data_IF_313148235529
#
_entry.id   IF_313148235529
#
_cell.length_a   1.000
_cell.length_b   1.000
_cell.length_c   1.000
_cell.angle_alpha   90.00
_cell.angle_beta   90.00
_cell.angle_gamma   90.00
#
_symmetry.space_group_name_H-M   'P 1'
#
loop_
_entity.id
_entity.type
_entity.pdbx_description
1 polymer ?
#
# COMPACT_ATOMS: atom_id res chain seq x y z
N UNK A 1 38.85 40.21 -30.13
CA UNK A 1 37.85 40.11 -28.86
C UNK A 1 36.91 41.33 -28.59
N UNK A 2 36.74 42.22 -29.90
CA UNK A 2 36.01 43.60 -29.90
C UNK A 2 34.71 43.77 -30.96
N UNK A 3 34.82 42.25 -31.98
CA UNK A 3 34.07 42.37 -32.87
C UNK A 3 32.31 41.78 -32.58
N UNK A 4 32.30 40.86 -31.25
CA UNK A 4 31.31 40.74 -30.80
C UNK A 4 29.90 40.59 -30.15
N UNK A 5 31.02 42.08 -29.28
CA UNK A 5 30.06 43.30 -28.58
C UNK A 5 30.06 44.89 -29.52
N UNK A 6 29.91 44.21 -31.10
CA UNK A 6 29.12 45.44 -31.29
C UNK A 6 28.37 44.91 -32.46
N UNK A 7 27.90 43.57 -32.23
CA UNK A 7 26.42 42.95 -32.68
C UNK A 7 25.45 42.96 -31.90
N UNK A 8 26.02 42.40 -30.49
CA UNK A 8 25.01 42.78 -29.05
C UNK A 8 24.22 44.17 -29.12
N UNK A 9 25.32 45.32 -29.80
CA UNK A 9 24.70 46.24 -29.61
C UNK A 9 23.92 46.79 -30.32
N UNK A 10 24.44 46.69 -31.92
CA UNK A 10 23.50 46.92 -33.21
C UNK A 10 21.87 46.69 -33.27
N UNK A 11 21.83 45.23 -32.14
CA UNK A 11 19.83 45.01 -32.17
C UNK A 11 19.40 46.21 -31.01
N UNK A 12 19.92 46.69 -29.65
CA UNK A 12 19.28 47.58 -29.16
C UNK A 12 19.16 48.74 -29.50
N UNK A 13 20.16 49.38 -30.78
CA UNK A 13 19.95 50.79 -31.52
C UNK A 13 19.59 50.43 -32.74
N UNK A 14 19.13 49.44 -33.11
CA UNK A 14 17.98 49.42 -33.98
C UNK A 14 16.92 49.79 -33.45
N UNK A 15 16.24 49.16 -32.83
CA UNK A 15 15.02 49.41 -31.80
C UNK A 15 14.78 50.42 -31.54
N UNK A 16 16.36 51.08 -30.98
CA UNK A 16 15.78 52.55 -29.81
C UNK A 16 16.25 53.56 -30.98
N UNK A 17 16.46 53.70 -32.25
CA UNK A 17 17.06 54.70 -33.24
C UNK A 17 15.68 55.52 -33.68
N UNK A 18 15.07 55.60 -32.79
CA UNK A 18 13.92 56.32 -32.60
C UNK A 18 13.82 57.52 -31.40
N UNK A 19 14.45 58.57 -31.46
CA UNK A 19 14.46 59.52 -30.64
C UNK A 19 15.20 59.32 -29.19
N UNK A 20 16.39 59.33 -28.95
CA UNK A 20 16.86 59.50 -28.33
C UNK A 20 18.57 60.38 -28.49
N UNK A 21 18.81 61.44 -27.49
CA UNK A 21 20.08 61.94 -27.93
C UNK A 21 20.99 61.07 -26.97
N UNK A 22 22.66 61.53 -27.26
CA UNK A 22 23.90 60.80 -26.58
C UNK A 22 23.71 60.93 -25.10
N UNK A 23 24.05 61.69 -24.18
CA UNK A 23 23.26 61.72 -22.99
C UNK A 23 22.14 60.47 -22.17
N UNK A 24 21.25 60.43 -23.03
CA UNK A 24 20.20 59.24 -22.85
C UNK A 24 20.50 57.83 -23.27
N UNK A 25 21.42 57.54 -24.40
CA UNK A 25 22.24 56.91 -24.92
C UNK A 25 22.97 56.35 -23.87
N UNK A 26 23.92 57.04 -23.31
CA UNK A 26 25.00 56.98 -22.00
C UNK A 26 23.84 56.51 -20.62
N UNK A 27 22.96 57.23 -20.52
CA UNK A 27 22.39 56.52 -19.54
C UNK A 27 21.10 55.26 -19.63
N UNK A 28 21.29 55.26 -20.88
CA UNK A 28 20.93 53.29 -21.03
C UNK A 28 21.94 52.44 -20.96
N UNK A 29 22.75 52.54 -21.58
CA UNK A 29 24.40 52.01 -21.71
C UNK A 29 24.73 51.38 -20.02
N UNK A 30 25.03 52.81 -19.40
CA UNK A 30 24.96 52.74 -17.91
C UNK A 30 23.80 51.72 -17.14
N UNK A 31 22.35 51.67 -17.43
CA UNK A 31 21.37 50.63 -16.67
C UNK A 31 21.67 49.51 -17.91
N UNK A 32 21.78 49.55 -18.90
CA UNK A 32 22.42 48.10 -19.05
C UNK A 32 23.52 47.05 -18.86
N UNK A 33 24.64 48.66 -18.53
CA UNK A 33 25.94 47.61 -17.71
C UNK A 33 25.54 47.43 -16.24
N UNK A 34 24.23 47.84 -15.58
CA UNK A 34 23.93 46.95 -14.49
C UNK A 34 23.05 45.85 -15.10
N UNK A 35 22.68 44.98 -16.22
CA UNK A 35 22.10 44.48 -16.45
C UNK A 35 22.80 42.96 -16.29
N UNK A 36 24.10 43.14 -16.20
CA UNK A 36 25.17 41.66 -15.67
C UNK A 36 24.22 41.29 -14.10
N UNK A 37 23.57 42.52 -13.23
CA UNK A 37 23.08 41.84 -12.22
C UNK A 37 21.46 41.98 -12.05
N UNK A 38 21.07 41.44 -13.19
CA UNK A 38 19.42 41.13 -12.93
C UNK A 38 19.03 40.01 -12.30
N UNK A 39 18.75 40.20 -11.05
CA UNK A 39 18.00 39.42 -10.22
C UNK A 39 16.27 39.29 -10.25
N UNK A 40 15.57 39.80 -11.05
CA UNK A 40 14.47 39.76 -11.45
C UNK A 40 14.37 38.11 -12.12
N UNK A 41 13.08 37.31 -11.36
CA UNK A 41 13.25 35.89 -11.85
C UNK A 41 12.54 36.18 -13.37
N UNK A 42 11.42 36.40 -13.31
CA UNK A 42 10.54 36.68 -14.62
C UNK A 42 11.35 37.09 -15.53
N UNK A 43 11.94 38.29 -15.62
CA UNK A 43 12.96 38.80 -16.98
C UNK A 43 14.40 37.84 -17.20
N UNK A 44 14.73 37.09 -16.28
CA UNK A 44 15.33 35.91 -16.44
C UNK A 44 14.84 34.55 -17.39
N UNK A 45 13.92 34.03 -16.67
CA UNK A 45 13.00 33.69 -17.37
C UNK A 45 12.71 33.84 -18.80
N UNK A 46 12.22 35.10 -19.25
CA UNK A 46 11.47 35.51 -20.56
C UNK A 46 13.35 35.73 -21.29
N UNK A 47 14.39 35.98 -21.01
CA UNK A 47 15.62 36.38 -21.93
C UNK A 47 16.20 35.30 -22.15
N UNK A 48 15.96 33.78 -20.86
CA UNK A 48 16.65 32.46 -21.42
C UNK A 48 15.46 31.88 -22.81
N UNK A 49 14.39 32.48 -22.89
CA UNK A 49 13.49 31.66 -23.79
C UNK A 49 13.23 32.63 -25.17
N UNK A 50 14.08 33.81 -24.96
CA UNK A 50 14.37 34.32 -26.12
C UNK A 50 15.64 34.09 -27.03
N UNK A 51 16.73 33.84 -26.18
CA UNK A 51 17.73 33.43 -26.89
C UNK A 51 17.47 31.97 -27.03
N UNK A 52 16.48 31.26 -26.71
CA UNK A 52 16.21 29.59 -27.20
C UNK A 52 15.29 29.84 -28.47
N UNK A 53 14.65 30.78 -28.74
CA UNK A 53 13.67 30.93 -29.84
C UNK A 53 15.03 31.45 -30.90
N UNK A 54 16.09 32.33 -30.87
CA UNK A 54 16.81 32.48 -31.62
C UNK A 54 18.42 31.90 -31.79
N UNK A 55 17.57 30.51 -31.32
CA UNK A 55 18.91 29.33 -31.15
C UNK A 55 20.40 29.93 -30.60
N UNK A 56 20.38 30.37 -29.53
CA UNK A 56 21.32 31.05 -28.81
C UNK A 56 21.65 30.10 -27.44
N UNK A 57 21.63 29.02 -27.73
CA UNK A 57 21.54 28.12 -26.65
C UNK A 57 22.70 28.35 -25.48
N UNK A 58 23.68 28.55 -25.45
CA UNK A 58 24.38 28.77 -24.52
C UNK A 58 24.20 29.77 -23.89
N UNK A 59 23.58 31.01 -23.77
CA UNK A 59 23.29 32.03 -23.32
C UNK A 59 21.47 32.32 -22.72
N UNK A 60 20.80 30.86 -23.17
CA UNK A 60 19.84 30.84 -22.69
C UNK A 60 20.08 29.74 -21.31
N UNK A 61 21.22 29.02 -21.39
CA UNK A 61 21.62 28.10 -20.35
C UNK A 61 22.42 29.20 -19.38
N UNK A 62 22.65 30.00 -19.86
CA UNK A 62 23.38 31.18 -18.85
C UNK A 62 22.56 31.60 -18.23
N UNK A 63 21.37 31.98 -18.53
CA UNK A 63 19.99 32.62 -17.83
C UNK A 63 19.60 31.47 -17.32
N UNK A 64 19.29 30.35 -17.60
CA UNK A 64 18.98 29.52 -16.24
C UNK A 64 19.92 29.14 -15.18
N UNK A 65 20.88 29.20 -15.51
CA UNK A 65 21.96 28.81 -14.42
C UNK A 65 21.55 30.16 -13.47
N UNK A 66 21.59 31.26 -14.09
CA UNK A 66 21.18 32.74 -13.29
C UNK A 66 20.48 32.29 -12.36
N UNK A 67 19.24 32.03 -12.70
CA UNK A 67 17.68 31.71 -12.69
C UNK A 67 17.76 30.98 -11.48
N UNK A 68 18.46 29.63 -11.45
CA UNK A 68 18.64 28.55 -10.40
C UNK A 68 19.37 29.21 -9.42
N UNK A 69 20.23 29.30 -9.37
CA UNK A 69 21.32 30.64 -8.26
C UNK A 69 20.40 31.50 -7.78
N UNK A 70 19.52 32.42 -8.18
CA UNK A 70 18.65 33.12 -8.02
C UNK A 70 17.34 32.74 -6.74
N UNK A 71 16.63 31.65 -7.52
CA UNK A 71 15.43 31.05 -6.93
C UNK A 71 15.28 30.34 -5.31
N UNK A 72 16.18 30.46 -5.00
CA UNK A 72 16.36 29.70 -3.63
C UNK A 72 15.33 30.65 -2.41
N UNK A 73 14.73 31.82 -2.94
CA UNK A 73 13.78 32.22 -1.72
C UNK A 73 12.76 31.25 -2.23
N UNK A 74 12.11 30.66 -1.06
CA UNK A 74 10.51 29.83 -0.71
C UNK A 74 9.60 30.89 -1.30
N UNK A 75 10.03 32.03 -0.99
CA UNK A 75 8.64 33.28 -1.13
C UNK A 75 8.84 33.99 -2.23
N UNK A 76 9.14 33.56 -3.37
CA UNK A 76 9.51 34.78 -4.19
C UNK A 76 7.75 34.39 -5.13
N UNK A 77 7.46 35.34 -5.35
CA UNK A 77 5.89 35.19 -6.10
C UNK A 77 6.36 35.62 -7.26
N UNK A 78 7.27 36.47 -8.19
CA UNK A 78 7.70 36.40 -9.17
C UNK A 78 8.30 35.16 -9.77
N UNK A 79 9.03 34.26 -8.74
CA UNK A 79 9.18 32.79 -9.42
C UNK A 79 8.02 31.74 -9.65
N UNK A 80 7.37 31.87 -8.95
CA UNK A 80 5.87 31.42 -8.82
C UNK A 80 4.91 31.75 -10.36
N UNK A 81 5.82 33.14 -10.68
CA UNK A 81 4.19 33.85 -11.25
C UNK A 81 3.71 32.85 -12.55
N UNK A 82 3.04 32.29 -13.31
CA UNK A 82 2.53 31.64 -14.27
C UNK A 82 3.31 32.25 -15.34
N UNK A 83 3.70 33.80 -15.85
CA UNK A 83 4.46 34.24 -16.90
C UNK A 83 5.86 33.48 -17.07
N UNK A 84 6.39 33.00 -15.56
CA UNK A 84 7.86 32.62 -15.53
C UNK A 84 7.64 31.07 -15.54
N UNK A 85 6.52 30.18 -15.07
CA UNK A 85 6.34 28.62 -15.36
C UNK A 85 6.00 28.53 -17.12
N UNK A 86 5.09 29.82 -17.84
CA UNK A 86 5.01 29.60 -19.11
C UNK A 86 6.18 29.69 -20.15
N UNK A 87 7.46 30.69 -19.62
CA UNK A 87 8.09 30.95 -20.06
C UNK A 87 9.27 29.56 -20.30
N UNK A 88 9.46 29.20 -18.90
CA UNK A 88 10.01 27.53 -18.88
C UNK A 88 9.55 26.72 -19.53
N UNK A 89 7.87 26.31 -19.73
CA UNK A 89 7.30 25.42 -20.66
C UNK A 89 7.35 25.44 -21.93
N UNK A 90 7.82 26.49 -22.87
CA UNK A 90 7.81 26.40 -23.67
C UNK A 90 9.05 26.47 -24.32
N UNK A 91 10.55 26.69 -23.27
CA UNK A 91 11.76 26.07 -23.50
C UNK A 91 11.62 24.42 -23.12
N UNK A 92 11.21 23.98 -22.00
CA UNK A 92 11.09 22.60 -21.73
C UNK A 92 10.54 21.95 -23.05
N UNK A 93 10.04 22.54 -23.81
CA UNK A 93 9.00 21.76 -25.15
C UNK A 93 9.69 20.73 -26.08
N UNK A 94 10.91 21.34 -26.08
CA UNK A 94 11.90 20.76 -27.41
C UNK A 94 13.53 20.77 -26.80
N UNK A 95 13.79 21.17 -25.54
CA UNK A 95 15.36 21.22 -25.54
C UNK A 95 16.38 19.87 -25.30
N UNK A 96 17.63 20.69 -25.06
CA UNK A 96 18.66 19.74 -24.93
C UNK A 96 18.74 18.78 -23.27
N UNK A 97 18.94 17.50 -23.13
CA UNK A 97 19.24 17.27 -21.53
C UNK A 97 19.67 18.02 -20.70
N UNK A 98 20.40 19.05 -21.00
CA UNK A 98 21.33 19.59 -19.76
C UNK A 98 20.32 20.52 -19.71
N UNK A 99 19.33 21.59 -20.60
CA UNK A 99 18.78 22.59 -20.38
C UNK A 99 17.26 21.67 -19.39
N UNK A 100 17.15 20.94 -20.14
CA UNK A 100 15.63 20.42 -19.50
C UNK A 100 16.07 19.64 -18.24
N UNK A 101 17.11 19.52 -17.39
CA UNK A 101 17.72 19.19 -16.26
C UNK A 101 17.82 20.49 -15.22
N UNK A 102 18.36 21.49 -16.11
CA UNK A 102 18.19 22.75 -15.57
C UNK A 102 16.74 23.40 -15.22
N UNK A 103 16.00 22.58 -15.98
CA UNK A 103 14.54 23.90 -15.86
C UNK A 103 13.60 22.39 -15.31
N UNK A 104 14.04 21.63 -14.91
CA UNK A 104 13.68 20.43 -13.32
C UNK A 104 13.86 20.92 -11.86
N UNK A 105 15.35 21.43 -12.18
CA UNK A 105 15.39 22.21 -10.40
C UNK A 105 14.74 23.45 -10.39
N UNK A 106 14.63 24.10 -11.87
CA UNK A 106 13.93 25.25 -11.14
C UNK A 106 12.06 25.06 -10.78
N UNK A 107 11.69 24.09 -11.48
CA UNK A 107 10.23 23.38 -11.40
C UNK A 107 10.64 22.65 -9.79
N UNK A 108 11.79 21.87 -9.61
CA UNK A 108 11.42 21.43 -7.94
C UNK A 108 11.24 22.67 -7.51
N UNK A 109 11.91 24.01 -6.94
CA UNK A 109 12.17 24.92 -6.34
C UNK A 109 10.80 25.96 -6.23
N UNK A 110 9.95 25.44 -7.53
CA UNK A 110 8.61 26.25 -7.41
C UNK A 110 7.70 25.64 -6.96
N UNK A 111 7.62 23.98 -7.42
CA UNK A 111 6.56 23.02 -6.34
C UNK A 111 5.46 23.00 -7.04
N UNK A 112 4.82 23.90 -7.95
CA UNK A 112 3.67 23.88 -8.01
C UNK A 112 3.06 23.10 -9.55
N UNK A 113 1.87 22.54 -9.24
CA UNK A 113 1.39 21.46 -10.26
C UNK A 113 1.20 22.37 -11.48
N UNK A 114 1.15 24.07 -11.85
CA UNK A 114 1.29 24.82 -13.19
C UNK A 114 2.78 24.43 -13.90
N UNK A 115 3.45 23.34 -13.39
CA UNK A 115 4.84 22.88 -13.68
C UNK A 115 4.37 21.95 -14.54
N UNK A 116 3.45 20.97 -14.66
CA UNK A 116 3.24 19.82 -15.47
C UNK A 116 2.30 20.33 -16.73
N UNK A 117 2.85 19.74 -17.23
CA UNK A 117 1.98 20.17 -18.68
C UNK A 117 2.73 18.31 -19.87
N UNK A 118 1.68 18.16 -20.66
CA UNK A 118 2.15 17.17 -21.54
C UNK A 118 3.11 17.29 -22.11
N UNK A 119 3.82 18.88 -23.11
CA UNK A 119 4.57 18.69 -23.96
C UNK A 119 6.11 18.59 -22.66
N UNK A 120 6.01 18.97 -21.61
CA UNK A 120 6.86 18.73 -20.40
C UNK A 120 7.65 17.12 -20.17
N UNK A 121 6.30 16.37 -20.47
CA UNK A 121 6.46 14.71 -19.83
C UNK A 121 6.72 14.34 -21.20
N UNK A 122 5.63 14.43 -22.62
CA UNK A 122 6.59 13.70 -23.98
C UNK A 122 8.58 14.27 -23.91
N UNK A 123 8.91 15.71 -23.36
CA UNK A 123 10.32 15.96 -23.34
C UNK A 123 11.11 14.96 -22.42
N UNK A 124 10.42 14.22 -21.53
CA UNK A 124 10.96 13.83 -20.58
C UNK A 124 11.12 12.08 -21.11
N UNK A 125 10.24 11.49 -21.70
CA UNK A 125 9.78 10.60 -22.85
C UNK A 125 10.75 10.42 -23.71
N UNK A 126 11.34 11.32 -24.83
CA UNK A 126 11.90 11.61 -25.70
C UNK A 126 12.96 11.04 -25.42
N UNK A 127 13.82 11.91 -24.02
CA UNK A 127 14.99 12.16 -23.96
C UNK A 127 15.64 10.63 -23.39
N UNK A 128 14.77 10.06 -22.73
CA UNK A 128 14.86 8.39 -22.28
C UNK A 128 16.38 8.68 -21.33
N UNK A 129 16.34 9.28 -20.23
CA UNK A 129 17.21 9.59 -19.71
C UNK A 129 16.86 9.20 -17.92
N UNK A 130 17.57 8.34 -17.49
CA UNK A 130 17.45 7.69 -16.35
C UNK A 130 17.54 8.90 -14.95
N UNK A 131 18.11 10.03 -14.79
CA UNK A 131 18.47 11.28 -14.09
C UNK A 131 17.53 12.17 -14.06
N UNK A 132 17.20 12.58 -15.76
CA UNK A 132 15.75 13.30 -16.25
C UNK A 132 14.62 13.12 -15.51
N UNK A 133 14.51 11.24 -15.31
CA UNK A 133 13.38 10.48 -14.98
C UNK A 133 13.14 10.47 -13.83
N UNK A 134 13.95 10.42 -12.90
CA UNK A 134 14.30 10.55 -11.33
C UNK A 134 14.02 11.84 -11.00
N UNK A 135 14.41 13.17 -11.83
CA UNK A 135 14.22 14.42 -11.53
C UNK A 135 12.62 14.70 -11.77
N UNK A 136 11.96 13.96 -12.98
CA UNK A 136 10.70 14.55 -12.89
C UNK A 136 9.98 13.55 -11.57
N UNK A 137 9.91 12.48 -11.23
CA UNK A 137 9.85 11.81 -10.42
C UNK A 137 9.54 12.20 -9.20
N UNK A 138 11.11 13.12 -8.69
CA UNK A 138 11.47 14.19 -7.30
C UNK A 138 10.22 14.98 -7.53
N UNK A 139 10.04 16.05 -8.73
CA UNK A 139 9.09 16.69 -9.05
C UNK A 139 7.79 16.36 -8.61
N UNK A 140 6.94 15.09 -9.03
CA UNK A 140 5.53 15.32 -8.88
C UNK A 140 5.86 14.80 -7.49
N UNK A 141 6.40 13.80 -7.05
CA UNK A 141 6.56 13.93 -5.71
C UNK A 141 6.40 14.84 -4.54
N UNK A 142 7.15 15.99 -5.01
CA UNK A 142 7.21 17.49 -4.33
C UNK A 142 5.71 17.80 -4.38
N UNK A 143 5.26 18.15 -5.47
CA UNK A 143 4.15 18.86 -5.93
C UNK A 143 2.81 17.99 -4.90
N UNK A 144 2.95 16.75 -5.26
CA UNK A 144 1.80 15.60 -4.40
C UNK A 144 2.54 16.54 -2.94
N UNK A 145 3.31 16.71 -2.07
CA UNK A 145 3.76 16.58 -0.90
C UNK A 145 3.17 18.16 -0.44
N UNK A 146 3.19 18.91 -1.34
CA UNK A 146 3.36 20.12 -1.08
C UNK A 146 1.88 20.85 -1.03
N UNK A 147 0.79 20.50 -2.16
CA UNK A 147 -0.57 20.62 -2.22
C UNK A 147 -1.17 20.15 -1.95
N UNK A 148 -2.47 20.70 -2.20
CA UNK A 148 -3.80 20.61 -1.88
C UNK A 148 -4.31 18.50 -2.83
N UNK A 149 -4.28 18.33 -2.21
CA UNK A 149 -4.67 16.66 -3.20
C UNK A 149 -5.68 16.28 -3.88
N UNK A 150 -6.87 17.00 -3.06
CA UNK A 150 -8.46 17.47 -3.91
C UNK A 150 -7.78 18.05 -5.58
N UNK A 151 -7.01 19.22 -4.94
CA UNK A 151 -7.02 20.17 -6.56
C UNK A 151 -5.77 19.60 -7.56
N UNK A 152 -4.89 19.18 -7.16
CA UNK A 152 -4.04 18.25 -7.64
C UNK A 152 -4.79 16.86 -8.58
N UNK A 153 -5.75 16.28 -8.15
CA UNK A 153 -6.76 15.50 -8.63
C UNK A 153 -7.54 16.07 -9.53
N UNK A 154 -8.22 16.64 -9.58
CA UNK A 154 -9.37 16.66 -10.05
C UNK A 154 -9.14 18.26 -11.00
N UNK A 155 -7.65 19.15 -10.75
CA UNK A 155 -7.51 19.83 -11.45
C UNK A 155 -6.24 19.97 -12.57
N UNK A 156 -5.74 19.31 -11.82
CA UNK A 156 -4.20 19.07 -12.60
C UNK A 156 -3.93 17.52 -12.88
N UNK A 157 -4.76 16.60 -12.95
CA UNK A 157 -4.85 14.99 -13.58
C UNK A 157 -2.87 14.42 -13.09
N UNK A 158 -2.56 14.99 -11.98
CA UNK A 158 -1.97 13.99 -11.21
C UNK A 158 -1.50 12.50 -11.35
N UNK A 159 -2.91 11.52 -11.55
CA UNK A 159 -2.38 10.10 -11.77
C UNK A 159 -2.18 10.12 -12.95
N UNK A 160 -2.49 10.74 -14.06
CA UNK A 160 -2.10 10.44 -15.61
C UNK A 160 -0.85 10.34 -15.69
N UNK A 161 -0.01 11.66 -15.38
CA UNK A 161 1.58 11.68 -15.46
C UNK A 161 2.05 10.94 -14.19
N UNK A 162 1.48 10.60 -13.30
CA UNK A 162 1.87 9.04 -12.59
C UNK A 162 1.97 7.97 -13.47
N UNK A 163 1.15 7.58 -13.54
CA UNK A 163 0.61 6.91 -15.05
C UNK A 163 1.48 6.75 -16.30
N UNK A 164 1.53 7.71 -16.83
CA UNK A 164 2.57 7.78 -17.82
C UNK A 164 3.95 7.38 -17.75
N UNK A 165 4.10 8.40 -16.97
CA UNK A 165 5.88 8.00 -16.11
C UNK A 165 6.44 6.30 -15.80
N UNK A 166 5.17 5.86 -15.26
CA UNK A 166 5.21 4.79 -14.85
C UNK A 166 6.22 3.20 -15.88
N UNK A 167 6.15 3.93 -16.91
CA UNK A 167 6.62 2.71 -18.20
C UNK A 167 7.96 3.19 -18.33
N UNK A 168 8.76 4.17 -17.96
CA UNK A 168 9.78 4.32 -18.00
C UNK A 168 10.91 3.98 -16.82
N UNK A 169 10.23 3.61 -15.93
CA UNK A 169 10.44 3.53 -14.41
C UNK A 169 11.37 2.06 -14.59
N UNK A 170 12.96 2.46 -14.31
CA UNK A 170 13.88 0.79 -13.58
C UNK A 170 13.80 0.96 -12.38
N UNK A 171 13.03 1.70 -11.34
CA UNK A 171 13.13 1.83 -9.62
C UNK A 171 11.62 2.74 -9.69
N UNK A 172 11.03 2.23 -8.70
CA UNK A 172 10.09 2.50 -8.13
C UNK A 172 9.76 2.78 -7.01
N UNK A 173 11.04 2.95 -5.94
CA UNK A 173 10.80 3.29 -4.78
C UNK A 173 10.27 4.76 -4.67
N UNK A 174 10.76 6.47 -5.31
CA UNK A 174 10.08 7.55 -4.97
C UNK A 174 8.37 7.51 -5.68
N UNK A 175 8.28 6.69 -6.38
CA UNK A 175 6.94 6.33 -7.03
C UNK A 175 5.81 6.00 -5.95
N UNK A 176 6.51 4.68 -5.54
CA UNK A 176 5.79 3.95 -4.67
C UNK A 176 5.63 5.21 -3.01
N UNK A 177 6.31 6.04 -2.75
CA UNK A 177 5.90 6.80 -1.75
C UNK A 177 4.97 7.74 -2.24
N UNK A 178 4.70 8.42 -3.51
CA UNK A 178 3.91 9.09 -4.13
C UNK A 178 2.55 8.81 -3.60
N UNK A 179 2.38 6.92 -4.28
CA UNK A 179 0.90 6.22 -4.39
C UNK A 179 0.64 5.87 -3.01
N UNK A 180 1.60 5.59 -1.90
CA UNK A 180 1.13 6.00 -0.77
C UNK A 180 0.55 6.84 0.16
N UNK A 181 1.32 8.24 -0.60
CA UNK A 181 0.46 8.97 0.30
C UNK A 181 -0.67 9.41 0.04
N UNK A 182 -0.65 9.02 -1.68
CA UNK A 182 -2.06 9.34 -2.16
C UNK A 182 -2.97 8.31 -1.34
N UNK A 183 -2.57 7.21 -1.73
CA UNK A 183 -3.46 6.41 -1.04
C UNK A 183 -4.11 6.74 0.74
N UNK A 184 -3.35 7.23 1.11
CA UNK A 184 -3.59 7.57 2.85
C UNK A 184 -4.85 8.63 2.47
N UNK A 185 -4.81 9.44 1.33
CA UNK A 185 -5.46 11.43 1.57
C UNK A 185 -6.97 10.58 1.28
N UNK A 186 -7.68 11.26 2.16
CA UNK A 186 -9.22 10.94 2.52
C UNK A 186 -10.10 11.71 1.54
N UNK A 187 -10.84 10.94 0.61
CA UNK A 187 -12.49 11.49 0.87
C UNK A 187 -12.70 9.86 -0.66
N UNK A 188 -12.13 10.08 -1.35
CA UNK A 188 -12.50 9.07 -3.01
C UNK A 188 -12.03 8.43 -3.18
N UNK A 189 -11.45 7.07 -2.36
CA UNK A 189 -10.54 6.52 -2.89
C UNK A 189 -11.08 5.53 -4.30
N UNK A 190 -11.84 5.32 -4.21
CA UNK A 190 -13.22 4.30 -5.97
C UNK A 190 -12.29 4.86 -7.17
N UNK A 191 -12.71 6.17 -7.46
CA UNK A 191 -12.15 6.90 -8.25
C UNK A 191 -10.41 6.38 -9.32
N UNK A 192 -9.74 7.26 -8.38
CA UNK A 192 -8.73 7.10 -8.32
C UNK A 192 -7.61 5.71 -8.20
N UNK A 193 -8.17 4.79 -7.77
CA UNK A 193 -7.81 3.38 -7.50
C UNK A 193 -7.85 2.83 -8.71
N UNK A 194 -9.46 3.20 -9.87
CA UNK A 194 -9.31 2.53 -10.84
C UNK A 194 -8.24 2.89 -11.74
N UNK A 195 -7.75 4.03 -12.08
CA UNK A 195 -6.25 4.53 -12.83
C UNK A 195 -5.79 4.19 -12.15
N UNK A 196 -5.25 3.93 -11.46
CA UNK A 196 -4.03 3.30 -10.70
C UNK A 196 -3.75 2.01 -10.57
N UNK A 197 -4.47 1.11 -10.75
CA UNK A 197 -4.48 -0.65 -10.41
C UNK A 197 -4.09 -0.75 -11.73
N UNK A 198 -4.68 -0.50 -13.31
CA UNK A 198 -4.16 -1.04 -14.50
C UNK A 198 -3.02 -1.04 -14.83
N UNK A 199 -2.57 0.07 -14.75
CA UNK A 199 -0.76 0.22 -15.04
C UNK A 199 -0.06 -0.42 -14.01
N UNK A 200 -0.81 -0.49 -12.66
CA UNK A 200 0.45 -1.73 -12.05
C UNK A 200 0.42 -3.08 -11.95
N UNK A 201 -1.04 -3.54 -12.46
CA UNK A 201 -0.97 -4.79 -12.81
C UNK A 201 -0.39 -5.02 -14.41
N UNK A 202 -0.05 -4.02 -15.16
CA UNK A 202 0.30 -4.36 -16.41
C UNK A 202 1.68 -4.54 -16.00
N UNK A 203 2.52 -3.72 -14.95
CA UNK A 203 3.84 -3.97 -14.69
C UNK A 203 3.93 -5.01 -14.30
N UNK A 204 3.08 -5.82 -13.67
CA UNK A 204 3.74 -7.32 -13.62
C UNK A 204 4.12 -8.32 -14.53
N UNK A 205 4.37 -7.77 -15.43
CA UNK A 205 5.18 -8.42 -16.89
C UNK A 205 6.29 -7.80 -16.96
N UNK A 206 6.40 -7.00 -16.22
CA UNK A 206 7.75 -6.26 -16.40
C UNK A 206 9.19 -6.48 -15.33
N UNK A 207 8.43 -6.31 -13.50
CA UNK A 207 8.83 -6.36 -12.51
C UNK A 207 8.84 -7.45 -11.52
N UNK A 208 10.01 -7.95 -11.07
CA UNK A 208 9.95 -8.62 -9.78
C UNK A 208 8.18 -8.47 -8.85
N UNK A 209 7.82 -9.46 -8.62
CA UNK A 209 6.14 -9.31 -7.83
C UNK A 209 6.15 -8.61 -6.71
N UNK A 210 7.27 -7.86 -6.24
CA UNK A 210 7.09 -7.54 -4.98
C UNK A 210 6.40 -5.97 -4.94
N UNK A 211 6.67 -4.80 -6.33
CA UNK A 211 6.56 -3.83 -6.09
C UNK A 211 5.34 -3.52 -6.46
N UNK A 212 4.94 -4.18 -7.09
CA UNK A 212 3.13 -4.51 -7.29
C UNK A 212 2.16 -5.17 -6.11
N UNK A 213 2.71 -5.54 -5.19
CA UNK A 213 1.93 -6.27 -4.21
C UNK A 213 2.30 -5.28 -3.37
N UNK A 214 3.55 -4.13 -3.10
CA UNK A 214 3.17 -3.31 -2.08
C UNK A 214 2.40 -2.18 -2.08
N UNK A 215 1.87 -1.82 -3.56
CA UNK A 215 0.83 -0.68 -4.42
C UNK A 215 -0.13 -1.17 -3.89
N UNK A 216 -0.41 -2.58 -3.87
CA UNK A 216 -1.87 -3.25 -3.94
C UNK A 216 -2.01 -4.11 -2.08
N UNK A 217 -1.03 -3.56 -1.81
CA UNK A 217 -0.94 -3.70 0.29
C UNK A 217 -1.34 -2.19 0.55
N UNK A 218 -0.84 -1.02 0.23
CA UNK A 218 -1.07 0.06 0.38
C UNK A 218 -2.37 0.71 0.03
N UNK A 219 -3.05 -0.32 -0.64
CA UNK A 219 -4.67 0.57 -0.97
C UNK A 219 -5.28 -0.59 -0.20
N UNK A 220 -5.11 -2.19 -0.12
CA UNK A 220 -5.80 -2.67 0.95
C UNK A 220 -5.96 -1.96 2.13
N UNK A 221 -4.39 -1.54 2.83
CA UNK A 221 -4.76 -0.27 4.19
C UNK A 221 -5.61 0.66 3.81
N UNK A 222 -6.31 1.34 3.21
CA UNK A 222 -6.86 2.03 3.04
C UNK A 222 -7.90 2.20 4.18
N UNK A 223 -8.18 2.99 5.31
CA UNK A 223 -8.96 2.83 5.59
C UNK A 223 -10.82 3.03 5.62
N UNK A 224 -10.83 4.34 4.56
CA UNK A 224 -12.43 4.76 4.38
C UNK A 224 -12.80 3.43 3.34
N UNK A 225 -12.41 2.70 2.65
CA UNK A 225 -13.08 2.43 1.02
C UNK A 225 -12.21 0.74 1.20
N UNK A 226 -11.76 0.04 2.17
CA UNK A 226 -11.07 -0.68 1.76
C UNK A 226 -12.18 -2.13 1.40
N UNK A 227 -13.27 -2.31 1.36
CA UNK A 227 -13.94 -2.89 1.17
C UNK A 227 -14.33 -2.44 -0.64
N UNK A 228 -14.59 -0.94 -1.23
CA UNK A 228 -14.56 -0.78 -2.22
C UNK A 228 -13.03 -1.43 -3.34
N UNK A 229 -12.19 -1.01 -2.21
CA UNK A 229 -11.00 -0.84 -3.31
C UNK A 229 -10.92 -2.36 -3.14
N UNK A 230 -10.91 -4.14 -2.26
CA UNK A 230 -10.86 -5.07 -2.48
C UNK A 230 -11.96 -5.54 -3.79
N UNK A 231 -13.34 -5.03 -3.59
CA UNK A 231 -14.11 -5.96 -4.85
C UNK A 231 -13.85 -5.52 -6.00
N UNK A 232 -12.45 -4.11 -6.17
CA UNK A 232 -12.20 -3.34 -7.80
C UNK A 232 -11.43 -4.61 -8.27
N UNK A 233 -10.28 -4.89 -7.06
CA UNK A 233 -8.72 -5.61 -7.16
C UNK A 233 -9.83 -6.95 -8.08
N UNK A 234 -10.74 -7.63 -6.71
CA UNK A 234 -11.18 -8.78 -7.47
C UNK A 234 -11.94 -9.15 -8.47
N UNK A 235 -12.41 -8.03 -9.27
CA UNK A 235 -13.11 -7.50 -10.93
C UNK A 235 -12.14 -8.12 -11.56
N UNK A 236 -10.85 -7.73 -11.20
CA UNK A 236 -9.47 -7.80 -12.35
C UNK A 236 -8.96 -8.93 -12.76
N UNK A 237 -9.18 -9.47 -14.08
CA UNK A 237 -8.53 -10.94 -14.58
C UNK A 237 -6.72 -11.32 -13.57
N UNK A 238 -6.57 -12.39 -13.20
CA UNK A 238 -5.15 -12.73 -12.74
C UNK A 238 -4.91 -11.69 -11.43
N UNK A 239 -5.44 -11.23 -10.85
CA UNK A 239 -5.45 -10.85 -10.13
C UNK A 239 -5.19 -11.76 -8.60
N UNK A 240 -6.09 -12.80 -8.52
CA UNK A 240 -6.28 -14.06 -7.73
C UNK A 240 -5.17 -14.92 -7.52
N UNK A 241 -4.56 -14.80 -9.33
CA UNK A 241 -3.65 -15.73 -9.64
C UNK A 241 -2.25 -15.24 -9.19
N UNK A 242 -2.08 -14.21 -8.87
CA UNK A 242 -1.15 -13.39 -8.64
C UNK A 242 -0.70 -13.78 -6.99
N UNK A 243 -2.12 -13.02 -6.36
CA UNK A 243 -1.62 -13.27 -4.73
C UNK A 243 -1.63 -14.65 -4.85
N UNK A 244 -2.14 -16.02 -5.36
CA UNK A 244 -1.88 -17.46 -4.96
C UNK A 244 -0.07 -17.65 -5.40
N UNK A 245 0.48 -17.04 -6.38
CA UNK A 245 1.00 -17.37 -6.78
C UNK A 245 2.39 -16.56 -6.34
N UNK A 246 2.31 -15.89 -5.26
CA UNK A 246 2.97 -15.17 -4.42
C UNK A 246 2.63 -15.30 -3.15
N UNK A 247 2.31 -16.41 -2.51
CA UNK A 247 1.31 -16.66 -1.43
C UNK A 247 2.29 -16.11 -0.23
N UNK A 248 3.14 -16.54 -0.11
CA UNK A 248 4.41 -16.09 0.82
C UNK A 248 4.24 -14.59 1.00
N UNK A 249 4.47 -13.88 -0.06
CA UNK A 249 4.54 -12.56 0.37
C UNK A 249 3.06 -11.43 0.16
N UNK A 250 1.74 -12.35 0.03
CA UNK A 250 0.80 -11.68 -0.07
C UNK A 250 -0.55 -11.67 1.16
N UNK A 251 0.08 -12.54 2.31
CA UNK A 251 -0.78 -12.82 2.84
C UNK A 251 -1.39 -11.64 3.91
N UNK A 252 -0.97 -10.22 3.92
CA UNK A 252 -1.35 -9.27 4.43
C UNK A 252 -2.99 -8.61 3.59
N UNK A 253 -2.53 -9.11 1.84
CA UNK A 253 -4.01 -8.58 1.31
C UNK A 253 -4.55 -9.60 1.30
N UNK A 254 -4.01 -11.39 1.00
CA UNK A 254 -5.48 -12.28 1.81
C UNK A 254 -6.33 -12.07 2.66
N UNK A 255 -5.46 -11.66 4.24
CA UNK A 255 -5.68 -11.46 4.94
C UNK A 255 -7.53 -10.33 4.98
N UNK A 256 -6.83 -9.41 4.23
CA UNK A 256 -8.04 -8.01 3.86
C UNK A 256 -9.10 -8.48 3.24
N UNK A 257 -8.72 -9.26 2.40
CA UNK A 257 -9.63 -9.96 1.34
C UNK A 257 -11.07 -10.79 2.43
N UNK A 258 -9.91 -11.71 3.38
CA UNK A 258 -10.42 -12.42 3.57
C UNK A 258 -11.31 -11.66 5.26
N UNK A 259 -11.24 -10.71 5.15
CA UNK A 259 -11.75 -9.65 6.56
C UNK A 259 -12.92 -9.25 5.79
N UNK A 260 -13.01 -8.28 4.50
CA UNK A 260 -14.03 -7.72 3.80
C UNK A 260 -14.66 -8.68 2.51
N UNK A 261 -14.42 -9.97 2.24
CA UNK A 261 -15.65 -9.99 0.87
C UNK A 261 -15.81 -11.41 1.08
N UNK A 262 -16.45 -11.82 0.98
CA UNK A 262 -17.14 -13.75 0.93
C UNK A 262 -17.14 -14.21 -0.64
N UNK A 263 -16.87 -13.15 -1.64
CA UNK A 263 -16.59 -13.48 -3.37
C UNK A 263 -14.85 -13.80 -3.07
N UNK A 264 -14.60 -12.80 -2.71
CA UNK A 264 -12.99 -12.87 -2.55
C UNK A 264 -12.43 -14.21 -1.94
N UNK A 265 -13.10 -14.55 -0.87
CA UNK A 265 -12.45 -15.29 -0.06
C UNK A 265 -12.95 -16.73 -0.82
N UNK A 266 -14.00 -16.81 -1.65
CA UNK A 266 -14.68 -18.00 -2.29
C UNK A 266 -13.60 -18.31 -4.03
N UNK A 267 -13.73 -16.98 -4.43
CA UNK A 267 -12.75 -17.56 -5.22
C UNK A 267 -11.23 -17.57 -4.83
N UNK A 268 -10.70 -17.36 -3.78
CA UNK A 268 -9.72 -18.09 -3.22
C UNK A 268 -9.43 -19.27 -2.96
N UNK A 269 -10.91 -19.93 -2.40
CA UNK A 269 -10.67 -21.27 -2.07
C UNK A 269 -10.79 -22.06 -3.19
N UNK A 270 -11.20 -21.58 -4.37
CA UNK A 270 -11.67 -22.15 -5.66
C UNK A 270 -10.56 -22.51 -6.38
N UNK A 271 -9.33 -21.71 -5.90
CA UNK A 271 -7.77 -21.07 -6.59
C UNK A 271 -7.23 -22.31 -5.35
N UNK A 272 -7.55 -23.02 -4.70
CA UNK A 272 -6.78 -24.18 -4.33
C UNK A 272 -6.17 -23.52 -2.87
N UNK A 273 -6.32 -22.28 -2.27
CA UNK A 273 -5.93 -21.33 -1.16
C UNK A 273 -5.37 -22.55 -0.04
N UNK A 274 -6.24 -23.59 0.56
CA UNK A 274 -5.78 -24.18 1.82
C UNK A 274 -5.10 -25.25 1.17
N UNK A 275 -4.87 -25.75 0.26
CA UNK A 275 -4.02 -26.70 -0.22
C UNK A 275 -3.06 -26.32 -0.12
N UNK A 276 -2.65 -24.83 -0.92
CA UNK A 276 -1.52 -24.35 -1.01
C UNK A 276 -1.10 -23.68 0.41
N UNK A 277 -1.58 -23.16 0.88
CA UNK A 277 -1.38 -22.89 2.61
C UNK A 277 -0.67 -24.37 3.75
N UNK A 278 -1.57 -25.48 3.31
CA UNK A 278 -1.17 -26.54 3.88
C UNK A 278 0.50 -27.15 3.54
N UNK A 279 0.59 -27.26 2.22
CA UNK A 279 2.00 -27.49 1.46
C UNK A 279 2.93 -26.21 1.95
N UNK A 280 3.16 -25.38 2.03
CA UNK A 280 3.81 -23.87 2.54
C UNK A 280 3.85 -24.22 3.72
N UNK A 281 2.91 -24.68 4.97
CA UNK A 281 3.22 -25.20 5.98
C UNK A 281 3.93 -25.94 6.78
N UNK A 282 4.08 -26.93 6.12
CA UNK A 282 4.64 -28.42 5.72
C UNK A 282 6.41 -27.94 5.55
N UNK A 283 6.41 -27.18 4.36
CA UNK A 283 7.84 -26.82 4.04
C UNK A 283 8.62 -25.43 4.94
N UNK A 284 7.68 -24.71 5.50
CA UNK A 284 8.09 -23.36 5.97
C UNK A 284 7.07 -23.33 7.92
N UNK A 285 7.59 -24.15 8.77
CA UNK A 285 6.97 -24.16 9.97
C UNK A 285 7.14 -22.45 10.86
N UNK A 286 7.83 -21.61 10.35
CA UNK A 286 7.61 -20.25 10.47
C UNK A 286 6.57 -19.41 10.56
N UNK A 287 5.82 -19.70 9.29
CA UNK A 287 4.86 -18.89 8.81
C UNK A 287 3.10 -19.66 9.88
N UNK A 288 3.62 -20.50 10.63
CA UNK A 288 2.32 -21.27 11.42
C UNK A 288 1.46 -19.91 12.09
N UNK A 289 1.95 -19.15 12.47
CA UNK A 289 1.19 -18.28 13.22
C UNK A 289 0.57 -17.01 12.31
N UNK A 290 1.04 -16.58 11.08
CA UNK A 290 0.10 -16.21 9.93
C UNK A 290 -0.59 -17.06 9.45
N UNK A 291 -0.69 -18.60 9.23
CA UNK A 291 -2.22 -18.68 9.05
C UNK A 291 -3.15 -19.61 10.14
N UNK A 292 -2.58 -19.70 11.53
CA UNK A 292 -3.48 -19.38 12.31
C UNK A 292 -4.55 -18.21 12.68
N UNK A 293 -3.60 -16.86 12.19
CA UNK A 293 -4.77 -15.64 11.94
C UNK A 293 -5.20 -16.11 10.61
N UNK A 294 -5.04 -16.30 9.35
CA UNK A 294 -6.00 -16.57 8.31
C UNK A 294 -7.28 -17.13 9.14
N UNK A 295 -6.86 -18.28 9.54
CA UNK A 295 -8.19 -18.97 9.84
C UNK A 295 -9.22 -18.57 10.85
N UNK A 296 -8.37 -17.93 11.94
CA UNK A 296 -9.25 -17.17 12.83
C UNK A 296 -10.06 -15.85 12.14
N UNK A 297 -9.66 -15.66 11.31
CA UNK A 297 -10.58 -14.59 10.24
C UNK A 297 -11.18 -15.13 9.48
N UNK A 298 -10.86 -16.17 8.87
CA UNK A 298 -12.21 -16.99 8.22
C UNK A 298 -13.42 -17.42 8.95
N UNK A 299 -12.98 -17.69 10.16
CA UNK A 299 -14.12 -18.37 11.53
C UNK A 299 -14.73 -17.25 12.00
N UNK A 300 -13.75 -15.88 11.82
CA UNK A 300 -14.92 -14.73 12.35
C UNK A 300 -15.73 -14.13 11.38
N UNK A 301 -14.96 -13.97 10.44
CA UNK A 301 -16.09 -12.71 9.54
C UNK A 301 -16.19 -13.74 8.20
N UNK A 302 -16.49 -14.95 8.34
CA UNK A 302 -17.49 -15.60 6.90
C UNK A 302 -18.17 -16.05 7.04
N UNK A 303 -19.38 -16.40 5.97
CA UNK A 303 -20.29 -17.53 6.00
C UNK A 303 -19.95 -18.70 6.21
N UNK A 304 -21.36 -19.45 6.43
CA UNK A 304 -21.08 -20.70 7.16
C UNK A 304 -20.56 -21.73 5.94
N UNK A 305 -20.68 -21.54 4.74
CA UNK A 305 -20.14 -22.20 3.56
C UNK A 305 -19.04 -22.33 3.79
N UNK A 306 -18.66 -21.06 4.09
CA UNK A 306 -17.03 -20.87 3.63
C UNK A 306 -16.19 -21.46 4.74
N UNK A 307 -16.62 -21.66 6.04
CA UNK A 307 -16.34 -22.20 7.30
C UNK A 307 -16.28 -23.41 7.48
N UNK A 308 -17.33 -24.24 6.65
CA UNK A 308 -17.19 -25.55 6.54
C UNK A 308 -16.67 -25.97 5.48
N UNK A 309 -16.27 -25.69 4.31
CA UNK A 309 -15.28 -25.46 3.79
C UNK A 309 -13.90 -26.00 4.18
N UNK A 310 -13.43 -24.70 5.65
CA UNK A 310 -11.96 -25.00 6.22
C UNK A 310 -12.16 -25.88 7.45
N UNK A 311 -13.53 -26.03 7.64
CA UNK A 311 -13.37 -27.54 8.61
C UNK A 311 -13.07 -28.79 8.04
N UNK A 312 -13.41 -28.91 6.80
CA UNK A 312 -13.53 -30.01 5.72
C UNK A 312 -12.09 -30.04 5.61
N UNK A 313 -10.81 -28.99 5.42
CA UNK A 313 -9.80 -28.71 5.14
C UNK A 313 -8.59 -29.40 5.78
N UNK A 314 -7.81 -30.09 5.35
CA UNK A 314 -6.60 -30.80 5.88
C UNK A 314 -5.85 -29.31 6.73
N UNK A 315 -5.92 -28.21 6.22
CA UNK A 315 -4.75 -27.05 7.01
C UNK A 315 -5.66 -27.27 8.00
N UNK A 316 -6.98 -27.21 8.39
CA UNK A 316 -7.44 -26.87 9.47
C UNK A 316 -7.18 -28.00 10.60
N UNK A 317 -7.22 -29.36 10.11
CA UNK A 317 -6.72 -30.76 10.43
C UNK A 317 -5.12 -30.15 11.44
N UNK A 318 -4.48 -29.47 10.29
CA UNK A 318 -2.87 -29.78 10.58
C UNK A 318 -2.51 -28.10 11.87
N UNK A 319 -3.51 -27.42 11.85
CA UNK A 319 -3.52 -26.56 12.69
C UNK A 319 -4.14 -27.33 14.45
N UNK A 320 -5.01 -27.74 13.99
CA UNK A 320 -5.24 -28.80 15.58
C UNK A 320 -4.33 -29.85 15.83
N UNK A 321 -3.51 -30.23 15.23
CA UNK A 321 -2.47 -31.35 15.47
C UNK A 321 -0.96 -30.39 15.72
N UNK A 322 -1.02 -29.29 16.01
CA UNK A 322 0.23 -28.45 15.61
C UNK A 322 0.65 -28.79 17.75
N UNK A 323 2.07 -29.36 18.13
CA UNK A 323 2.45 -29.56 19.59
C UNK A 323 2.40 -28.30 19.84
N UNK A 324 1.93 -28.00 21.64
CA UNK A 324 2.23 -27.06 22.46
C UNK A 324 3.69 -26.48 22.25
N UNK A 325 4.58 -27.20 22.22
CA UNK A 325 5.88 -26.70 22.46
C UNK A 325 6.68 -25.73 21.23
N UNK A 326 5.55 -26.11 20.03
CA UNK A 326 5.34 -25.35 19.05
C UNK A 326 4.63 -24.05 18.67
N UNK A 327 4.03 -23.88 19.76
CA UNK A 327 3.22 -22.88 19.62
C UNK A 327 3.48 -21.91 20.37
N UNK A 328 3.55 -20.43 20.22
CA UNK A 328 3.94 -19.24 21.26
C UNK A 328 2.57 -19.21 21.73
N UNK A 329 2.45 -18.26 22.85
CA UNK A 329 1.53 -17.88 23.74
C UNK A 329 0.45 -17.12 22.60
N UNK A 330 0.87 -16.04 21.67
CA UNK A 330 0.05 -15.62 20.89
C UNK A 330 -0.89 -16.32 20.32
N UNK A 331 -0.34 -17.50 19.91
CA UNK A 331 -0.94 -18.71 18.87
C UNK A 331 -1.89 -19.38 19.75
N UNK A 332 -1.90 -19.94 21.14
CA UNK A 332 -2.66 -20.59 21.89
C UNK A 332 -3.79 -19.45 22.01
N UNK A 333 -3.48 -18.34 22.06
CA UNK A 333 -4.62 -17.25 22.62
C UNK A 333 -5.42 -17.47 21.49
N UNK A 334 -4.67 -17.10 20.17
CA UNK A 334 -5.59 -17.26 19.00
C UNK A 334 -6.81 -18.29 18.58
N UNK A 335 -6.33 -19.77 18.53
CA UNK A 335 -6.47 -21.03 18.69
C UNK A 335 -7.83 -21.14 19.72
N UNK A 336 -7.73 -20.49 20.64
CA UNK A 336 -8.39 -20.28 21.89
C UNK A 336 -9.73 -20.21 21.53
N UNK A 337 -9.51 -18.68 20.80
CA UNK A 337 -10.61 -17.73 20.28
C UNK A 337 -11.67 -18.05 19.60
N UNK A 338 -10.64 -18.79 18.19
CA UNK A 338 -10.96 -19.40 17.01
C UNK A 338 -12.04 -20.69 17.56
N UNK A 339 -11.69 -21.69 18.58
CA UNK A 339 -12.06 -22.59 18.80
C UNK A 339 -13.36 -22.48 19.79
N UNK A 340 -13.48 -21.47 20.87
CA UNK A 340 -14.66 -20.62 21.48
C UNK A 340 -15.79 -20.30 20.63
N UNK A 341 -15.82 -19.64 19.53
CA UNK A 341 -16.00 -19.14 18.56
C UNK A 341 -17.19 -19.58 18.20
N UNK A 342 -16.68 -20.90 17.28
CA UNK A 342 -16.54 -21.99 16.29
C UNK A 342 -18.18 -23.08 17.16
N UNK A 343 -17.33 -22.92 18.44
CA UNK A 343 -18.46 -24.19 19.09
C UNK A 343 -19.38 -23.34 19.62
N UNK A 344 -19.46 -21.92 19.78
CA UNK A 344 -20.61 -21.29 20.29
C UNK A 344 -21.71 -20.83 18.81
N UNK A 345 -20.70 -20.69 17.70
CA UNK A 345 -21.69 -20.80 16.35
C UNK A 345 -22.19 -21.97 16.07
N UNK A 346 -21.30 -23.24 16.07
CA UNK A 346 -22.18 -24.07 15.30
C UNK A 346 -22.88 -25.45 16.16
N UNK A 347 -23.91 -24.90 17.38
CA UNK A 347 -23.96 -25.64 18.23
C UNK A 347 -24.84 -26.49 17.89
N UNK A 348 -24.50 -27.61 17.35
CA UNK A 348 -24.86 -28.61 17.00
C UNK A 348 -24.02 -30.00 17.29
N UNK A 349 -24.68 -30.95 17.18
CA UNK A 349 -24.24 -32.27 17.57
C UNK A 349 -23.17 -32.86 16.73
N UNK A 350 -23.67 -32.87 15.09
CA UNK A 350 -22.84 -33.19 14.00
C UNK A 350 -21.55 -32.77 14.04
N UNK A 351 -21.03 -31.14 14.10
CA UNK A 351 -20.19 -30.39 14.09
C UNK A 351 -19.19 -30.83 15.36
N UNK A 352 -19.96 -31.24 16.40
CA UNK A 352 -18.90 -31.77 17.50
C UNK A 352 -18.87 -33.22 17.63
N UNK A 353 -19.23 -33.96 16.86
CA UNK A 353 -18.80 -34.95 16.48
C UNK A 353 -17.28 -35.46 15.48
N UNK A 354 -17.90 -34.21 14.32
CA UNK A 354 -16.79 -34.35 13.52
C UNK A 354 -15.92 -34.02 13.94
N UNK A 355 -15.51 -32.73 15.33
CA UNK A 355 -14.07 -32.66 15.81
C UNK A 355 -13.90 -33.25 16.21
N UNK A 356 -14.54 -34.12 17.54
CA UNK A 356 -13.96 -35.29 18.03
C UNK A 356 -13.98 -36.50 17.15
N UNK A 357 -14.16 -37.22 15.80
CA UNK A 357 -13.90 -38.33 15.22
C UNK A 357 -12.86 -37.70 14.41
N UNK A 358 -12.92 -36.98 13.73
CA UNK A 358 -12.13 -36.42 12.54
C UNK A 358 -11.15 -35.43 12.38
N UNK A 359 -10.68 -35.22 13.95
CA UNK A 359 -9.80 -34.20 14.44
C UNK A 359 -8.53 -34.34 15.40
N UNK A 360 -7.66 -33.78 15.36
CA UNK A 360 -7.41 -34.11 16.84
C UNK A 360 -7.28 -32.53 17.67
N UNK A 361 -8.70 -32.43 17.75
CA UNK A 361 -9.15 -31.63 18.77
C UNK A 361 -9.18 -31.90 20.23
N UNK A 362 -9.24 -33.01 20.72
CA UNK A 362 -9.49 -33.42 21.78
C UNK A 362 -8.06 -33.52 22.45
N UNK A 363 -6.90 -33.28 21.71
CA UNK A 363 -5.46 -33.39 22.01
C UNK A 363 -5.19 -31.69 22.22
N UNK A 364 -5.83 -31.29 21.42
CA UNK A 364 -5.66 -29.70 21.82
C UNK A 364 -6.23 -28.67 22.54
N UNK A 365 -7.28 -29.25 23.35
CA UNK A 365 -8.33 -28.97 24.31
C UNK A 365 -7.50 -29.61 25.85
N UNK A 366 -6.69 -30.47 25.37
CA UNK A 366 -6.05 -30.86 26.57
C UNK A 366 -4.44 -29.76 26.53
N UNK A 367 -3.74 -30.20 25.69
CA UNK A 367 -2.61 -28.73 25.68
C UNK A 367 -3.01 -27.44 26.13
N UNK A 368 -4.67 -27.01 25.65
CA UNK A 368 -4.83 -25.11 26.00
C UNK A 368 -5.15 -25.39 27.36
N UNK A 369 -5.65 -26.60 27.72
CA UNK A 369 -5.79 -26.53 29.46
C UNK A 369 -4.67 -26.42 30.25
N UNK A 370 -3.32 -27.04 29.99
CA UNK A 370 -2.21 -27.08 30.93
C UNK A 370 -1.60 -25.86 30.55
N UNK A 371 -2.27 -24.39 29.79
CA UNK A 371 -1.77 -23.13 29.82
C UNK A 371 -2.21 -22.75 31.12
N UNK A 372 -2.47 -23.02 32.51
CA UNK A 372 -3.12 -22.04 33.68
C UNK A 372 -2.66 -20.36 33.96
N UNK A 373 -1.39 -20.63 33.45
CA UNK A 373 -0.73 -19.05 33.56
C UNK A 373 -1.44 -18.26 32.03
N UNK A 374 -1.64 -18.64 31.02
CA UNK A 374 -2.81 -18.21 30.43
C UNK A 374 -4.03 -18.42 30.98
N UNK A 375 -4.63 -17.37 31.62
CA UNK A 375 -5.84 -17.13 32.16
C UNK A 375 -7.44 -17.22 31.01
N UNK A 376 -6.28 -16.42 30.07
CA UNK A 376 -7.67 -15.82 28.67
C UNK A 376 -7.53 -17.73 28.18
N UNK A 377 -6.81 -18.15 27.58
CA UNK A 377 -7.01 -19.29 27.14
C UNK A 377 -7.49 -20.43 27.90
N UNK A 378 -6.99 -20.67 29.31
CA UNK A 378 -7.92 -21.58 30.05
C UNK A 378 -9.21 -20.98 30.16
N UNK A 379 -9.63 -20.41 30.45
CA UNK A 379 -11.06 -19.69 30.44
C UNK A 379 -12.11 -20.45 29.41
N UNK A 380 -11.05 -19.78 28.33
CA UNK A 380 -12.03 -19.73 26.44
C UNK A 380 -11.92 -21.36 26.57
N UNK A 381 -11.17 -22.29 26.67
CA UNK A 381 -11.36 -23.78 26.77
C UNK A 381 -12.39 -24.41 27.76
N UNK A 382 -12.06 -23.85 29.01
CA UNK A 382 -13.37 -23.98 29.92
C UNK A 382 -14.96 -24.22 29.51
N UNK A 383 -14.60 -22.98 28.96
CA UNK A 383 -16.24 -22.32 28.10
C UNK A 383 -16.41 -23.55 26.90
N UNK A 384 -15.66 -23.78 26.50
CA UNK A 384 -15.88 -24.30 25.20
C UNK A 384 -15.80 -26.02 25.52
N UNK A 385 -15.68 -26.45 26.56
CA UNK A 385 -15.93 -27.61 26.93
C UNK A 385 -17.61 -27.79 27.67
N UNK A 386 -17.47 -27.24 28.55
CA UNK A 386 -18.65 -26.73 29.23
C UNK A 386 -20.32 -26.86 27.87
N UNK A 387 -19.85 -25.63 27.11
CA UNK A 387 -20.38 -25.18 25.96
C UNK A 387 -21.16 -26.37 25.35
N UNK A 388 -19.90 -27.47 25.23
CA UNK A 388 -20.43 -28.49 23.81
C UNK A 388 -20.62 -29.70 24.80
N UNK A 389 -20.71 -29.91 26.31
CA UNK A 389 -20.75 -31.04 27.46
C UNK A 389 -22.69 -30.77 27.58
N UNK A 390 -23.02 -29.20 27.32
CA UNK A 390 -24.26 -28.93 28.08
C UNK A 390 -25.31 -28.57 27.10
N UNK A 391 -25.20 -27.98 25.95
CA UNK A 391 -25.73 -27.45 24.89
C UNK A 391 -26.64 -28.51 23.77
N UNK A 392 -26.07 -29.79 24.01
CA UNK A 392 -26.60 -30.57 23.03
C UNK A 392 -27.30 -32.20 24.04
N UNK A 393 -28.00 -33.23 23.48
CA UNK A 393 -27.98 -33.80 23.83
C UNK A 393 -27.45 -35.05 25.01
N UNK A 394 -28.15 -35.78 25.79
CA UNK A 394 -27.41 -36.34 27.69
C UNK A 394 -26.75 -37.26 26.64
N UNK A 395 -26.89 -38.19 25.93
CA UNK A 395 -26.09 -39.33 25.06
C UNK A 395 -25.42 -38.26 24.39
N UNK A 396 -25.26 -37.40 23.65
CA UNK A 396 -23.63 -36.13 23.08
C UNK A 396 -22.81 -36.11 24.30
N UNK A 397 -23.40 -35.79 25.38
CA UNK A 397 -22.69 -35.44 26.58
C UNK A 397 -21.64 -36.34 26.95
N UNK A 398 -22.21 -37.62 26.99
CA UNK A 398 -21.80 -39.06 27.21
C UNK A 398 -20.57 -39.34 26.28
N UNK A 399 -20.61 -39.39 24.92
CA UNK A 399 -19.79 -39.32 24.06
C UNK A 399 -18.88 -38.48 24.07
N UNK A 400 -18.96 -37.05 24.62
CA UNK A 400 -17.55 -36.56 24.62
C UNK A 400 -17.26 -36.66 25.61
N UNK A 401 -17.60 -37.27 26.80
CA UNK A 401 -16.89 -37.41 28.59
C UNK A 401 -16.66 -38.80 27.97
N UNK A 402 -17.21 -39.66 27.25
CA UNK A 402 -15.86 -40.89 26.67
C UNK A 402 -14.48 -40.70 25.96
N UNK A 403 -14.78 -39.26 25.41
CA UNK A 403 -13.93 -39.15 24.22
C UNK A 403 -12.54 -38.50 25.25
N UNK A 404 -12.95 -37.95 26.41
CA UNK A 404 -11.85 -36.99 27.19
C UNK A 404 -11.39 -38.00 28.31
N UNK A 405 -12.29 -39.07 28.55
CA UNK A 405 -11.68 -40.23 30.12
C UNK A 405 -10.27 -40.34 29.93
N UNK A 406 -9.91 -40.40 30.64
CA UNK A 406 -8.18 -40.74 31.20
C UNK A 406 -7.01 -40.35 30.18
N UNK A 407 -7.69 -38.95 29.68
CA UNK A 407 -6.76 -37.89 28.87
C UNK A 407 -6.26 -37.02 29.74
N UNK A 408 -5.31 -36.08 29.26
CA UNK A 408 -5.02 -34.60 29.82
C UNK A 408 -6.24 -33.94 29.99
N UNK A 409 -6.94 -33.88 29.71
CA UNK A 409 -8.07 -33.26 29.60
C UNK A 409 -9.04 -33.49 30.98
N UNK A 410 -9.49 -34.28 31.17
CA UNK A 410 -9.55 -34.54 32.53
C UNK A 410 -9.03 -34.58 33.05
N UNK A 411 -7.73 -34.78 33.78
CA UNK A 411 -7.22 -34.78 34.77
C UNK A 411 -6.76 -32.99 35.18
N UNK A 412 -6.66 -32.06 33.86
CA UNK A 412 -6.94 -30.53 33.98
C UNK A 412 -8.34 -29.98 34.90
N UNK A 413 -9.38 -30.42 34.10
CA UNK A 413 -10.56 -30.72 34.96
C UNK A 413 -11.34 -30.74 36.29
N UNK A 414 -10.20 -32.03 36.60
CA UNK A 414 -10.03 -32.45 38.11
C UNK A 414 -9.47 -31.10 39.04
N UNK A 415 -8.29 -30.88 38.40
CA UNK A 415 -7.92 -29.45 39.32
C UNK A 415 -8.36 -28.70 38.46
N UNK A 416 -9.44 -28.11 38.58
CA UNK A 416 -10.01 -26.74 37.87
C UNK A 416 -9.77 -25.69 38.99
N UNK A 417 -9.09 -24.72 38.54
CA UNK A 417 -9.11 -23.22 39.20
C UNK A 417 -9.88 -22.50 38.83
N UNK A 418 -10.88 -22.19 38.43
CA UNK A 418 -12.33 -21.28 37.69
C UNK A 418 -12.43 -20.43 39.34
N UNK A 419 -12.45 -19.14 39.00
CA UNK A 419 -12.72 -18.12 40.13
C UNK A 419 -14.32 -18.18 40.41
N UNK A 420 -14.98 -18.97 39.66
CA UNK A 420 -16.54 -18.94 38.82
C UNK A 420 -17.29 -20.20 39.53
N UNK A 421 -18.03 -19.95 40.81
CA UNK A 421 -18.57 -21.23 41.08
C UNK A 421 -19.68 -21.95 40.25
N UNK A 422 -20.22 -21.06 38.99
CA UNK A 422 -21.09 -21.72 37.96
C UNK A 422 -20.36 -22.95 37.46
N UNK A 423 -19.11 -22.24 37.15
CA UNK A 423 -17.83 -23.08 36.37
C UNK A 423 -17.83 -24.57 36.48
N UNK A 424 -17.64 -24.35 38.03
CA UNK A 424 -16.88 -25.54 39.12
C UNK A 424 -17.94 -26.12 38.92
N UNK A 425 -19.82 -26.10 39.52
CA UNK A 425 -20.71 -26.94 39.26
C UNK A 425 -20.62 -27.50 38.13
N UNK A 426 -20.48 -27.13 36.84
CA UNK A 426 -20.75 -27.84 35.64
C UNK A 426 -19.89 -28.68 35.49
N UNK A 427 -18.31 -28.38 35.86
CA UNK A 427 -17.20 -29.17 35.47
C UNK A 427 -17.75 -30.35 36.15
N UNK A 428 -17.98 -30.42 37.90
CA UNK A 428 -18.13 -31.30 38.73
C UNK A 428 -19.75 -32.34 37.95
N UNK A 429 -20.63 -31.96 37.78
CA UNK A 429 -21.72 -32.58 36.87
C UNK A 429 -21.28 -33.29 35.99
N UNK A 430 -20.35 -32.83 34.61
CA UNK A 430 -20.11 -33.06 34.01
C UNK A 430 -18.99 -34.45 33.84
N UNK A 431 -18.32 -33.81 34.64
CA UNK A 431 -16.90 -35.20 35.17
C UNK A 431 -18.10 -36.55 35.79
N UNK A 432 -19.01 -36.15 36.24
CA UNK A 432 -19.93 -37.60 36.98
C UNK A 432 -21.29 -38.21 36.52
N UNK A 433 -20.68 -37.81 35.02
CA UNK A 433 -21.94 -38.51 33.99
C UNK A 433 -21.32 -40.00 33.92
N UNK A 434 -22.21 -40.81 34.28
CA UNK A 434 -21.86 -42.39 34.35
C UNK A 434 -21.93 -43.12 33.24
N UNK A 435 -20.98 -43.87 32.91
CA UNK A 435 -21.62 -44.59 31.32
C UNK A 435 -22.18 -45.85 31.50
N UNK A 436 -23.17 -46.18 31.38
CA UNK A 436 -24.18 -47.02 31.11
C UNK A 436 -23.98 -48.40 29.64
#
# INVERSE_FOLDING_TARGET
MTKDINFQWKFVARELKVCFNKRELQQCITRLRSWSNIKDLELLAQFSLECFNRREYQQSKDYLKKLIHYADSESSENLKSLNTINYLKQIASNCDSEQLSMILEIFLKICLPQCLSPQLLNQVQELQSIEIINQFITLLQRIVYMNEIDQLIEQHNIIQYLLDVTLELDDFKEWFQIIEYLCNYHSKPSLYFKNLIIPCLKLLQYDSNQVTLQVIESMCNCKTDRRGAINYLLIIPGFIDLLINNLSKSFNIISHIIEQSDDGTTKLIQMDLFIKLHKLLEADQSLKTTFIYLILLICFYRTDTIILKLIESQLFYQILALDEQTLQNDDLILISRMLLYLIKKYSNESFYLYLIQKTLFINMLGQLLNKIELQEVYNNTIHSIIHIAFSQSIEFSKIFRQSIFMRPVEEQLQKNNSKDANIDDKIQEFLNIIYK
#
